data_IF_781179160734
#
_entry.id   IF_781179160734
#
_cell.length_a   1.000
_cell.length_b   1.000
_cell.length_c   1.000
_cell.angle_alpha   90.00
_cell.angle_beta   90.00
_cell.angle_gamma   90.00
#
_symmetry.space_group_name_H-M   'P 1'
#
loop_
_entity.id
_entity.type
_entity.pdbx_description
1 polymer ?
#
# COMPACT_ATOMS: atom_id res chain seq x y z
N UNK A 1 8.68 37.88 18.16
CA UNK A 1 9.20 37.33 16.52
C UNK A 1 9.54 36.02 16.06
N UNK A 2 9.94 35.14 17.53
CA UNK A 2 9.94 34.03 17.49
C UNK A 2 8.88 32.37 17.29
N UNK A 3 8.01 33.23 18.38
CA UNK A 3 7.06 31.92 18.02
C UNK A 3 6.59 31.68 16.58
N UNK A 4 6.49 32.90 16.01
CA UNK A 4 5.78 32.39 14.51
C UNK A 4 6.35 31.17 13.88
N UNK A 5 7.86 31.41 13.85
CA UNK A 5 8.37 30.50 13.29
C UNK A 5 8.86 29.04 13.47
N UNK A 6 8.01 28.66 14.97
CA UNK A 6 8.32 27.31 15.73
C UNK A 6 6.97 26.59 14.98
N UNK A 7 5.51 27.54 14.87
CA UNK A 7 4.40 27.43 14.47
C UNK A 7 4.19 26.85 12.91
N UNK A 8 4.54 27.67 11.86
CA UNK A 8 5.07 27.68 10.61
C UNK A 8 5.97 26.42 10.45
N UNK A 9 6.95 25.78 11.29
CA UNK A 9 7.80 24.49 11.01
C UNK A 9 6.86 23.48 11.64
N UNK A 10 6.04 23.40 12.93
CA UNK A 10 5.16 22.27 13.04
C UNK A 10 3.81 22.21 12.20
N UNK A 11 3.38 22.89 11.20
CA UNK A 11 2.79 22.52 10.03
C UNK A 11 3.24 21.90 9.04
N UNK A 12 4.09 21.62 8.77
CA UNK A 12 4.75 21.10 7.72
C UNK A 12 5.00 19.86 7.76
N UNK A 13 5.36 19.40 9.09
CA UNK A 13 5.54 18.41 9.92
C UNK A 13 4.32 16.95 9.68
N UNK A 14 3.05 17.75 9.73
CA UNK A 14 1.77 16.71 9.86
C UNK A 14 1.23 16.53 8.24
N UNK A 15 1.95 17.01 7.56
CA UNK A 15 1.28 16.50 5.98
C UNK A 15 1.34 15.06 5.12
N UNK A 16 2.26 14.61 5.77
CA UNK A 16 2.92 13.22 5.27
C UNK A 16 2.12 11.66 5.40
N UNK A 17 0.79 12.37 5.03
CA UNK A 17 -0.11 10.67 4.35
C UNK A 17 -0.93 11.00 3.59
N UNK A 18 -0.52 11.03 2.13
CA UNK A 18 -1.23 11.55 1.19
C UNK A 18 -1.35 9.84 0.64
N UNK A 19 -2.17 9.68 1.11
CA UNK A 19 -2.92 7.84 0.38
C UNK A 19 -3.08 8.95 -0.71
N UNK A 20 -2.64 8.24 -1.69
CA UNK A 20 -2.72 8.31 -3.12
C UNK A 20 -3.92 6.82 -3.19
N UNK A 21 -5.32 7.12 -3.73
CA UNK A 21 -6.12 5.82 -4.08
C UNK A 21 -5.72 5.62 -5.74
N UNK A 22 -5.09 4.23 -6.13
CA UNK A 22 -4.64 3.93 -7.29
C UNK A 22 -6.09 2.86 -7.84
N UNK A 23 -6.03 3.69 -9.17
CA UNK A 23 -6.58 2.79 -10.01
C UNK A 23 -6.07 1.52 -10.15
N UNK A 24 -6.60 0.63 -10.16
CA UNK A 24 -6.31 -0.81 -10.34
C UNK A 24 -7.11 -1.53 -11.38
N UNK A 25 -6.93 -2.91 -12.09
CA UNK A 25 -7.72 -3.47 -12.75
C UNK A 25 -8.08 -4.78 -12.33
N UNK A 26 -8.76 -5.25 -12.10
CA UNK A 26 -8.87 -6.69 -11.36
C UNK A 26 -8.89 -7.91 -12.56
N UNK A 27 -7.54 -8.61 -12.77
CA UNK A 27 -7.60 -9.42 -13.72
C UNK A 27 -8.18 -10.78 -13.44
N UNK A 28 -9.41 -10.87 -12.13
CA UNK A 28 -10.12 -11.99 -12.33
C UNK A 28 -9.73 -12.56 -10.89
N UNK A 29 -10.53 -12.35 -9.95
CA UNK A 29 -10.49 -12.69 -8.46
C UNK A 29 -11.60 -13.71 -7.95
N UNK A 30 -11.02 -15.22 -8.17
CA UNK A 30 -12.61 -16.18 -7.92
C UNK A 30 -12.60 -15.88 -6.54
N UNK A 31 -13.99 -15.83 -5.99
CA UNK A 31 -13.42 -16.29 -4.46
C UNK A 31 -13.37 -15.14 -3.58
N UNK A 32 -12.90 -13.70 -4.62
CA UNK A 32 -12.84 -12.65 -3.76
C UNK A 32 -13.21 -11.48 -4.81
N UNK A 33 -13.46 -10.42 -3.93
CA UNK A 33 -13.59 -8.65 -5.04
C UNK A 33 -12.38 -8.38 -4.24
N UNK A 34 -11.63 -7.27 -5.19
CA UNK A 34 -10.99 -6.23 -4.30
C UNK A 34 -11.55 -4.88 -4.42
N UNK A 35 -11.52 -4.57 -3.53
CA UNK A 35 -12.44 -3.20 -3.04
C UNK A 35 -11.49 -1.76 -3.09
N UNK A 36 -9.75 -1.68 -2.51
CA UNK A 36 -9.00 -1.00 -2.74
C UNK A 36 -7.26 -1.44 -3.12
N UNK A 37 -6.69 -0.60 -3.93
CA UNK A 37 -5.58 -1.11 -3.85
C UNK A 37 -4.65 0.19 -3.84
N UNK A 38 -3.68 0.61 -3.06
CA UNK A 38 -2.63 1.30 -2.88
C UNK A 38 -1.24 0.94 -2.64
N UNK A 39 -0.56 1.95 -3.34
CA UNK A 39 1.25 1.80 -3.08
C UNK A 39 1.76 2.58 -2.30
N UNK A 40 2.70 2.64 -1.21
CA UNK A 40 2.77 3.76 -0.07
C UNK A 40 4.62 3.54 -0.26
N UNK A 41 5.32 4.38 -0.95
CA UNK A 41 5.32 5.63 -1.17
C UNK A 41 5.21 5.61 -2.75
N UNK A 42 4.09 6.52 -3.29
CA UNK A 42 3.76 6.54 -4.71
C UNK A 42 3.55 8.31 -4.98
N UNK A 43 4.41 8.83 -5.64
CA UNK A 43 4.47 10.54 -5.75
C UNK A 43 3.88 10.80 -7.00
N UNK A 44 3.70 9.39 -7.74
CA UNK A 44 3.10 10.04 -9.12
C UNK A 44 2.30 8.58 -10.11
N UNK A 45 1.87 8.60 -10.65
CA UNK A 45 1.16 7.76 -11.98
C UNK A 45 1.53 7.90 -13.34
N UNK A 46 1.96 6.60 -13.49
CA UNK A 46 2.47 5.46 -13.40
C UNK A 46 3.07 5.41 -12.17
N UNK A 47 3.18 4.58 -11.20
CA UNK A 47 4.05 4.21 -9.95
C UNK A 47 5.30 3.82 -10.05
N UNK A 48 6.31 4.92 -9.87
CA UNK A 48 7.41 4.12 -9.69
C UNK A 48 8.57 3.65 -9.16
N UNK A 49 8.91 2.55 -8.77
CA UNK A 49 9.66 1.78 -8.19
C UNK A 49 11.06 2.08 -8.18
N UNK A 50 11.21 1.99 -7.05
CA UNK A 50 13.32 2.28 -6.97
C UNK A 50 14.00 0.90 -5.91
N UNK A 51 14.70 0.51 -7.47
CA UNK A 51 15.64 -0.59 -6.74
C UNK A 51 15.90 0.01 -5.68
N UNK A 52 16.20 -1.16 -4.50
CA UNK A 52 16.98 -1.13 -3.40
C UNK A 52 15.82 -0.68 -2.31
N UNK A 53 14.74 -0.07 -2.97
CA UNK A 53 13.86 0.92 -2.11
C UNK A 53 12.75 0.14 -1.43
N UNK A 54 12.40 0.09 0.28
CA UNK A 54 11.31 -0.41 0.65
C UNK A 54 10.12 -0.23 -0.09
N UNK A 55 8.83 -0.52 -0.19
CA UNK A 55 7.67 -0.04 -0.61
C UNK A 55 6.50 -1.16 0.06
N UNK A 56 5.15 -0.43 0.57
CA UNK A 56 4.33 -0.76 1.06
C UNK A 56 3.18 -1.37 -0.08
N UNK A 57 2.73 -2.65 -0.10
CA UNK A 57 1.61 -2.67 -1.18
C UNK A 57 0.33 -3.09 0.07
N UNK A 58 -0.50 -1.96 -0.18
CA UNK A 58 -2.02 -2.06 0.93
C UNK A 58 -3.21 -2.58 -0.15
N UNK A 59 -3.77 -3.57 0.34
CA UNK A 59 -5.35 -3.85 -0.60
C UNK A 59 -6.04 -3.98 0.32
N UNK A 60 -7.49 -3.91 0.19
CA UNK A 60 -8.19 -4.92 0.86
C UNK A 60 -9.27 -5.31 -0.37
N UNK A 61 -9.99 -6.17 0.80
CA UNK A 61 -10.81 -7.23 -0.67
C UNK A 61 -12.00 -8.15 0.47
N UNK A 62 -12.75 -8.27 -0.06
CA UNK A 62 -13.85 -9.05 0.20
C UNK A 62 -14.11 -10.58 -0.05
N UNK A 63 -13.39 -11.12 0.63
CA UNK A 63 -14.28 -12.73 0.26
C UNK A 63 -15.33 -13.01 0.29
N UNK A 64 -15.47 -13.55 -0.74
CA UNK A 64 -17.15 -13.80 -1.25
C UNK A 64 -17.19 -15.72 -1.46
N UNK A 65 -16.68 -16.12 -0.78
CA UNK A 65 -15.90 -17.81 -1.17
C UNK A 65 -15.57 -18.13 0.15
N UNK A 66 -16.03 -19.58 0.88
CA UNK A 66 -14.95 -19.63 2.12
C UNK A 66 -13.61 -20.39 1.32
N UNK A 67 -12.51 -19.97 1.85
CA UNK A 67 -11.33 -20.69 1.47
C UNK A 67 -10.70 -21.48 2.53
N UNK A 68 -11.01 -22.89 2.62
CA UNK A 68 -9.83 -23.47 3.83
C UNK A 68 -8.40 -24.03 3.01
N UNK A 69 -7.30 -22.78 4.00
CA UNK A 69 -6.25 -22.58 3.46
C UNK A 69 -5.72 -23.81 4.53
N UNK A 70 -4.88 -25.18 3.86
CA UNK A 70 -4.23 -25.79 4.96
C UNK A 70 -3.37 -25.63 5.65
N UNK A 71 -3.35 -25.24 7.27
CA UNK A 71 -2.43 -24.69 8.13
C UNK A 71 -0.83 -25.08 8.34
N UNK A 72 -0.02 -25.02 7.29
CA UNK A 72 0.84 -24.64 7.04
C UNK A 72 1.54 -23.40 6.61
N UNK A 73 2.13 -22.96 7.95
CA UNK A 73 2.71 -21.32 8.01
C UNK A 73 3.68 -20.89 6.98
N UNK A 74 4.57 -21.30 6.08
CA UNK A 74 5.51 -21.29 5.67
C UNK A 74 5.37 -20.60 4.48
N UNK A 75 3.83 -20.42 3.77
CA UNK A 75 3.77 -19.93 2.40
C UNK A 75 3.42 -18.41 2.86
N UNK A 76 2.68 -17.91 3.74
CA UNK A 76 2.00 -16.67 3.48
C UNK A 76 3.07 -15.56 3.61
N UNK A 77 4.39 -15.84 4.36
CA UNK A 77 5.55 -14.60 3.91
C UNK A 77 5.96 -14.81 2.13
N UNK A 78 5.66 -15.45 1.81
CA UNK A 78 6.30 -15.36 0.53
C UNK A 78 6.05 -13.86 -0.79
N UNK A 79 4.56 -13.58 -0.27
CA UNK A 79 4.65 -12.40 -1.31
C UNK A 79 5.11 -11.31 -1.51
N UNK A 80 6.56 -11.53 -0.48
CA UNK A 80 6.98 -9.63 -0.21
C UNK A 80 8.34 -9.77 -0.85
N UNK A 81 8.94 -10.93 -1.74
CA UNK A 81 10.01 -10.78 -2.28
C UNK A 81 9.81 -11.11 -3.87
N UNK A 82 9.26 -10.37 -4.36
CA UNK A 82 9.66 -10.18 -5.46
C UNK A 82 11.17 -9.43 -6.11
N UNK A 83 12.26 -10.30 -6.40
CA UNK A 83 13.56 -9.51 -6.74
C UNK A 83 13.49 -8.24 -8.45
N UNK A 84 13.68 -7.10 -7.68
CA UNK A 84 13.87 -6.51 -8.94
C UNK A 84 15.45 -5.98 -9.25
#
# INVERSE_FOLDING_TARGET
>A
MQLSSIVISGMILNLSNLAYAISFRDCGSPGASVTTFSIIPCHSLPCVLTKGHEFTVLFTFTATTQAWYPRDFTQAAQLSSGNY
#
